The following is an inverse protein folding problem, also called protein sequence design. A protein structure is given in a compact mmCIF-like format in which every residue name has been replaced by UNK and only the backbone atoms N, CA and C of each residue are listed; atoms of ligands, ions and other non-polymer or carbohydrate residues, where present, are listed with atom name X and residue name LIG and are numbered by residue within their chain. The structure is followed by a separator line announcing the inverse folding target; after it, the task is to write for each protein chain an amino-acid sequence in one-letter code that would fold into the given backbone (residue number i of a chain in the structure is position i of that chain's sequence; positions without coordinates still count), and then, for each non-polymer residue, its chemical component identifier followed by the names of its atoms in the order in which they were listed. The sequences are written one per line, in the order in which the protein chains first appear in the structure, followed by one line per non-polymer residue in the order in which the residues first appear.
data_IF_489538074079
#
_entry.id   IF_489538074079
#
_cell.length_a   1.000
_cell.length_b   1.000
_cell.length_c   1.000
_cell.angle_alpha   90.00
_cell.angle_beta   90.00
_cell.angle_gamma   90.00
#
_symmetry.space_group_name_H-M   'P 1'
#
loop_
_entity.id
_entity.type
_entity.pdbx_description
1 polymer ?
#
# COMPACT_ATOMS: atom_id res chain seq x y z
N UNK A 1 2.75 8.67 -5.69
CA UNK A 1 2.76 7.47 -6.27
C UNK A 1 1.46 7.25 -6.74
N UNK A 2 1.39 6.41 -7.50
CA UNK A 2 -0.08 6.29 -8.67
C UNK A 2 0.61 4.98 -9.08
N UNK A 3 -0.84 3.93 -9.08
CA UNK A 3 -1.06 2.85 -9.57
C UNK A 3 -0.49 1.41 -8.51
N UNK A 4 -0.31 1.37 -7.56
CA UNK A 4 0.55 0.74 -6.96
C UNK A 4 -0.16 -0.51 -6.83
N UNK A 5 0.67 -1.69 -7.53
CA UNK A 5 -0.29 -3.00 -7.85
C UNK A 5 1.01 -4.11 -6.89
N UNK A 6 0.60 -5.10 -6.31
CA UNK A 6 1.55 -6.23 -5.46
C UNK A 6 0.31 -7.47 -5.31
N UNK A 7 0.93 -8.41 -6.32
CA UNK A 7 0.82 -9.74 -6.23
C UNK A 7 1.88 -10.70 -5.41
N UNK A 8 1.31 -11.37 -4.72
CA UNK A 8 1.95 -12.86 -4.31
C UNK A 8 1.60 -14.16 -4.90
N UNK A 9 1.99 -14.85 -5.41
CA UNK A 9 1.33 -15.97 -6.13
C UNK A 9 0.03 -15.36 -6.53
N UNK A 10 -1.07 -15.84 -6.24
CA UNK A 10 -2.62 -16.06 -6.33
C UNK A 10 -3.30 -14.48 -5.77
N UNK A 11 -2.53 -14.29 -4.59
CA UNK A 11 -3.29 -13.51 -4.06
C UNK A 11 -2.88 -11.73 -4.41
N UNK A 12 -3.59 -11.14 -4.82
CA UNK A 12 -3.17 -9.68 -4.94
C UNK A 12 -3.48 -8.95 -4.19
N UNK A 13 -2.12 -8.23 -3.31
CA UNK A 13 -2.04 -7.84 -1.79
C UNK A 13 -2.24 -6.17 -2.51
N UNK A 14 -2.25 -5.42 -3.33
CA UNK A 14 -2.41 -4.02 -3.59
C UNK A 14 -3.24 -4.08 -4.96
N UNK A 15 -4.32 -2.99 -5.25
CA UNK A 15 -5.21 -3.11 -6.69
C UNK A 15 -5.28 -1.56 -7.40
N UNK A 16 -3.56 -1.11 -7.24
CA UNK A 16 -3.91 -0.41 -8.15
C UNK A 16 -3.86 1.30 -7.01
N UNK A 17 -3.21 1.19 -6.54
CA UNK A 17 -3.45 2.26 -4.79
C UNK A 17 -2.73 3.34 -5.30
N UNK A 18 -3.13 4.52 -5.19
CA UNK A 18 -3.06 6.44 -5.39
C UNK A 18 -2.86 6.83 -4.05
N UNK A 19 -0.86 6.91 -3.70
CA UNK A 19 -1.05 7.65 -2.65
C UNK A 19 -0.12 8.90 -2.92
N UNK A 20 -0.75 9.99 -2.35
CA UNK A 20 0.19 11.32 -2.18
C UNK A 20 -0.10 12.01 -0.56
N UNK A 21 1.00 12.69 -0.78
CA UNK A 21 2.14 12.79 0.81
C UNK A 21 2.67 14.17 0.61
N UNK A 22 2.37 15.03 1.33
CA UNK A 22 3.12 16.67 1.14
C UNK A 22 3.94 16.49 1.72
N UNK A 23 4.43 17.69 1.90
CA UNK A 23 5.91 18.18 2.60
C UNK A 23 5.28 18.30 4.20
N UNK A 24 5.99 17.23 5.09
CA UNK A 24 5.87 17.64 6.99
C UNK A 24 5.15 16.89 6.75
N UNK A 25 4.08 16.13 5.85
CA UNK A 25 3.03 15.15 6.29
C UNK A 25 3.43 13.53 7.00
N UNK A 26 2.95 12.88 7.48
CA UNK A 26 3.31 11.58 8.47
C UNK A 26 1.98 10.93 7.91
N UNK A 27 2.39 9.72 7.46
CA UNK A 27 0.94 8.43 6.99
C UNK A 27 1.40 7.38 7.74
N UNK A 28 -0.03 7.10 8.42
CA UNK A 28 -0.12 6.12 9.30
C UNK A 28 -1.22 5.09 7.86
N UNK A 29 -0.65 3.74 8.39
CA UNK A 29 -1.29 2.68 7.44
C UNK A 29 -1.87 1.91 8.61
N UNK A 30 -2.94 2.20 8.28
CA UNK A 30 -3.79 1.32 9.05
C UNK A 30 -4.32 -0.05 8.56
N UNK A 31 -4.60 -1.28 9.46
CA UNK A 31 -5.72 -2.58 8.28
C UNK A 31 -5.39 -3.86 8.82
N UNK A 32 -6.31 -4.81 9.04
CA UNK A 32 -6.22 -6.07 8.82
C UNK A 32 -4.82 -6.69 9.26
N UNK A 33 -4.06 -7.65 10.11
CA UNK A 33 -3.24 -8.92 9.79
C UNK A 33 -3.52 -9.03 8.12
N UNK A 34 -2.27 -9.24 7.02
CA UNK A 34 -2.18 -9.13 5.86
C UNK A 34 -2.79 -8.46 4.63
N UNK A 35 -3.34 -7.16 5.31
CA UNK A 35 -4.25 -6.69 4.46
C UNK A 35 -3.33 -5.66 3.60
N UNK A 36 -1.48 -6.23 2.92
CA UNK A 36 -1.32 -5.30 2.25
C UNK A 36 -0.13 -4.10 2.79
N UNK A 37 -0.41 -3.70 3.84
CA UNK A 37 0.47 -2.99 4.64
C UNK A 37 2.37 -2.78 4.47
N UNK A 38 2.71 -3.99 4.79
CA UNK A 38 4.14 -3.93 4.76
C UNK A 38 4.53 -4.15 3.17
N UNK A 39 3.63 -4.78 2.58
CA UNK A 39 3.84 -4.72 1.46
C UNK A 39 3.44 -3.08 -0.11
N UNK A 40 3.18 -2.44 1.13
CA UNK A 40 2.86 -0.64 0.59
C UNK A 40 4.08 -0.05 0.73
N UNK A 41 4.97 -0.66 1.69
CA UNK A 41 5.85 0.16 2.88
C UNK A 41 7.23 -0.33 1.82
N UNK A 42 7.60 -1.30 1.36
CA UNK A 42 9.06 -2.16 0.71
C UNK A 42 8.32 -2.19 -0.77
#
# INVERSE_FOLDING_TARGET
MQGIVKRFGAVEALRGVDLELGAGEVLGLVGDNAAGKSTLMK
#
